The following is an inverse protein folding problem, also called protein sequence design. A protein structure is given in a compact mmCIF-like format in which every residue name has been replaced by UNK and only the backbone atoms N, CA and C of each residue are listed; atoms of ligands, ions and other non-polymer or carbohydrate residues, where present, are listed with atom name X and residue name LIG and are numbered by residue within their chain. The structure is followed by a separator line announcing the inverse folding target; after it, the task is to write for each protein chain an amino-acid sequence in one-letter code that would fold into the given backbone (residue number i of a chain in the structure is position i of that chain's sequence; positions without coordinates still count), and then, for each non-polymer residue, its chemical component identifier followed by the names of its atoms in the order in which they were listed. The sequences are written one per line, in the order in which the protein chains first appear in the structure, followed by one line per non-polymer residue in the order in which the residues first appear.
data_IF_571357591266
#
_entry.id   IF_571357591266
#
_cell.length_a   1.000
_cell.length_b   1.000
_cell.length_c   1.000
_cell.angle_alpha   90.00
_cell.angle_beta   90.00
_cell.angle_gamma   90.00
#
_symmetry.space_group_name_H-M   'P 1'
#
loop_
_entity.id
_entity.type
_entity.pdbx_description
1 polymer ?
#
# COMPACT_ATOMS: atom_id res chain seq x y z
N UNK A 1 -35.83 44.30 2.77
CA UNK A 1 -34.53 43.77 3.38
C UNK A 1 -34.92 43.24 4.26
N UNK A 2 -35.82 41.65 3.56
CA UNK A 2 -36.53 40.75 4.56
C UNK A 2 -34.79 39.57 5.22
N UNK A 3 -34.91 40.30 6.23
CA UNK A 3 -34.47 39.04 7.15
C UNK A 3 -34.93 37.52 7.00
N UNK A 4 -34.16 36.44 6.45
CA UNK A 4 -34.55 35.69 6.68
C UNK A 4 -34.18 34.73 7.98
N UNK A 5 -35.07 34.36 8.93
CA UNK A 5 -33.94 33.05 10.32
C UNK A 5 -33.48 32.64 9.39
N UNK A 6 -32.07 32.04 9.68
CA UNK A 6 -31.29 30.70 9.79
C UNK A 6 -32.38 29.98 11.05
N UNK A 7 -32.98 29.06 10.32
CA UNK A 7 -32.72 28.09 11.55
C UNK A 7 -32.10 27.63 12.20
N UNK A 8 -31.47 27.66 12.79
CA UNK A 8 -30.45 26.76 14.13
C UNK A 8 -31.42 25.37 13.64
N UNK A 9 -30.18 24.31 13.45
CA UNK A 9 -30.97 23.13 13.73
C UNK A 9 -31.03 22.73 14.32
N UNK A 10 -31.90 21.84 15.20
CA UNK A 10 -32.15 20.78 16.11
C UNK A 10 -30.99 20.94 16.72
N UNK A 11 -30.56 20.95 17.64
CA UNK A 11 -29.37 19.95 18.39
C UNK A 11 -29.93 18.71 18.58
N UNK A 12 -28.55 17.49 18.38
CA UNK A 12 -29.29 16.39 18.53
C UNK A 12 -29.11 15.80 20.02
N UNK A 13 -29.71 15.07 20.68
CA UNK A 13 -29.46 14.77 22.06
C UNK A 13 -27.77 14.63 22.61
N UNK A 14 -26.88 14.83 23.27
CA UNK A 14 -25.71 14.27 23.75
C UNK A 14 -26.15 12.79 23.93
N UNK A 15 -24.84 12.01 23.25
CA UNK A 15 -24.58 10.73 23.80
C UNK A 15 -23.85 10.44 24.94
N UNK A 16 -22.72 11.53 25.35
CA UNK A 16 -22.26 11.40 26.62
C UNK A 16 -22.45 10.35 28.20
N UNK A 17 -23.80 11.59 28.21
CA UNK A 17 -24.85 10.89 29.65
C UNK A 17 -24.59 9.24 29.61
N UNK A 18 -25.52 9.12 28.35
CA UNK A 18 -25.78 7.34 28.67
C UNK A 18 -23.89 6.42 28.97
N UNK A 19 -23.53 7.37 27.79
CA UNK A 19 -21.78 6.45 28.67
C UNK A 19 -21.34 6.71 29.86
N UNK A 20 -21.70 7.62 30.56
CA UNK A 20 -21.16 7.94 31.58
C UNK A 20 -21.85 7.20 32.72
N UNK A 21 -23.50 6.88 32.30
CA UNK A 21 -24.07 6.32 33.13
C UNK A 21 -24.00 4.60 33.08
N UNK A 22 -23.70 4.38 32.02
CA UNK A 22 -22.66 2.74 31.44
C UNK A 22 -22.15 2.24 33.00
N UNK A 23 -21.86 1.26 33.12
CA UNK A 23 -21.49 0.03 33.92
C UNK A 23 -20.00 -0.19 33.53
N UNK A 24 -18.67 -0.55 34.10
CA UNK A 24 -17.52 -0.47 32.79
C UNK A 24 -17.60 -1.80 32.73
N UNK A 25 -17.10 -2.35 31.72
CA UNK A 25 -17.35 -3.76 30.97
C UNK A 25 -18.71 -3.76 29.93
N UNK A 26 -19.77 -3.09 30.43
CA UNK A 26 -20.77 -3.48 29.85
C UNK A 26 -20.98 -2.97 28.39
N UNK A 27 -22.53 -3.18 27.96
CA UNK A 27 -22.48 -3.46 26.45
C UNK A 27 -23.67 -2.18 26.35
N UNK A 28 -23.50 -0.65 25.94
CA UNK A 28 -24.33 0.55 25.84
C UNK A 28 -24.82 0.04 23.98
N UNK A 29 -26.19 0.00 24.08
CA UNK A 29 -26.62 0.17 22.96
C UNK A 29 -27.48 1.04 22.86
N UNK A 30 -27.62 2.28 22.66
CA UNK A 30 -28.41 3.01 22.20
C UNK A 30 -29.42 3.08 21.35
N UNK A 31 -31.14 4.04 21.74
CA UNK A 31 -31.93 3.82 20.82
C UNK A 31 -31.25 4.39 19.32
N UNK A 32 -32.12 3.94 17.98
CA UNK A 32 -32.04 4.20 17.11
C UNK A 32 -32.08 5.78 16.73
N UNK A 33 -30.66 6.94 16.47
CA UNK A 33 -31.08 7.91 15.83
C UNK A 33 -29.49 8.76 15.68
N UNK A 34 -29.65 10.11 15.71
CA UNK A 34 -28.36 10.57 16.00
C UNK A 34 -28.25 11.24 17.12
N UNK A 35 -27.10 10.94 17.60
CA UNK A 35 -26.54 12.08 18.70
C UNK A 35 -25.49 13.27 18.61
N UNK A 36 -25.23 13.94 19.81
CA UNK A 36 -24.28 15.00 19.52
C UNK A 36 -22.94 14.52 20.24
N UNK A 37 -21.82 14.64 19.45
CA UNK A 37 -20.61 14.41 19.83
C UNK A 37 -19.72 15.52 20.88
N UNK A 38 -18.91 15.56 21.51
CA UNK A 38 -17.81 14.73 20.93
C UNK A 38 -17.94 13.34 22.41
N UNK A 39 -17.71 12.85 22.31
CA UNK A 39 -17.66 11.11 23.38
C UNK A 39 -16.60 10.87 23.54
N UNK A 40 -16.14 11.42 24.93
CA UNK A 40 -15.07 10.55 25.66
C UNK A 40 -15.46 9.42 26.58
N UNK A 41 -14.39 7.79 26.03
CA UNK A 41 -14.81 6.69 26.65
C UNK A 41 -13.21 6.39 27.46
N UNK A 42 -13.88 6.71 28.69
CA UNK A 42 -12.87 6.33 29.95
C UNK A 42 -12.67 4.93 30.36
N UNK A 43 -13.29 4.29 30.32
CA UNK A 43 -13.78 3.45 31.19
C UNK A 43 -13.72 1.73 29.91
N UNK A 44 -13.33 0.62 30.49
CA UNK A 44 -13.65 -0.68 29.43
C UNK A 44 -15.71 -0.40 28.98
N UNK A 45 -15.77 -0.38 27.83
CA UNK A 45 -17.21 -0.15 27.05
C UNK A 45 -17.62 -0.97 25.48
N UNK A 46 -18.61 -1.45 25.95
CA UNK A 46 -18.73 -1.53 24.20
C UNK A 46 -19.60 -0.40 23.85
N UNK A 47 -19.46 -0.28 23.25
CA UNK A 47 -20.74 0.80 22.00
C UNK A 47 -21.30 0.31 21.09
N UNK A 48 -22.01 -0.12 20.69
CA UNK A 48 -22.58 -1.00 19.68
C UNK A 48 -24.35 -0.05 19.02
N UNK A 49 -23.85 0.85 17.98
CA UNK A 49 -25.11 1.29 16.87
C UNK A 49 -25.89 0.50 16.39
N UNK A 50 -25.97 -1.01 16.34
CA UNK A 50 -26.55 -1.81 15.36
C UNK A 50 -27.12 -1.16 14.09
N UNK A 51 -26.07 -0.36 13.63
CA UNK A 51 -26.31 0.20 12.23
C UNK A 51 -27.29 1.49 12.39
N UNK A 52 -27.52 1.49 12.72
CA UNK A 52 -29.01 2.52 13.34
C UNK A 52 -28.24 3.55 14.33
N UNK A 53 -27.02 4.06 14.74
CA UNK A 53 -27.16 5.14 15.48
C UNK A 53 -25.95 5.69 14.87
N UNK A 54 -25.78 6.89 14.69
CA UNK A 54 -25.23 8.31 14.38
C UNK A 54 -24.32 9.15 15.59
N UNK A 55 -23.15 8.96 15.75
CA UNK A 55 -22.64 10.02 16.13
C UNK A 55 -21.99 11.44 15.50
N UNK A 56 -22.49 12.83 15.69
CA UNK A 56 -22.38 13.87 14.54
C UNK A 56 -21.49 14.58 15.98
N UNK A 57 -20.38 14.95 14.88
CA UNK A 57 -19.07 15.72 16.32
C UNK A 57 -19.55 17.35 15.84
N UNK A 58 -19.84 17.19 15.17
CA UNK A 58 -20.64 19.42 15.18
C UNK A 58 -19.60 20.02 14.29
N UNK A 59 -18.78 19.67 13.93
CA UNK A 59 -17.86 20.30 12.83
C UNK A 59 -16.61 20.58 13.80
N UNK A 60 -16.56 19.93 14.91
CA UNK A 60 -15.37 20.08 16.05
C UNK A 60 -14.49 19.23 16.76
N UNK A 61 -13.31 19.39 16.38
CA UNK A 61 -12.70 18.41 17.61
C UNK A 61 -12.71 16.81 17.04
N UNK A 62 -12.41 15.87 17.88
CA UNK A 62 -12.84 14.71 17.50
C UNK A 62 -14.10 14.07 18.08
N UNK A 63 -14.93 13.02 16.90
CA UNK A 63 -15.87 12.41 17.87
C UNK A 63 -15.99 11.40 18.62
N UNK A 64 -15.22 10.71 18.30
CA UNK A 64 -15.04 10.11 19.90
C UNK A 64 -13.62 9.46 20.49
N UNK A 65 -13.15 10.10 21.50
CA UNK A 65 -11.88 9.61 22.24
C UNK A 65 -12.03 8.44 22.52
N UNK A 66 -11.50 7.66 22.70
CA UNK A 66 -10.88 5.98 23.52
C UNK A 66 -9.60 6.56 24.84
N UNK A 67 -10.32 6.80 25.82
CA UNK A 67 -8.90 7.08 26.58
C UNK A 67 -9.04 5.47 27.46
N UNK A 68 -9.42 4.60 27.34
CA UNK A 68 -9.23 3.14 28.23
C UNK A 68 -8.66 2.06 27.23
N UNK A 69 -8.10 1.08 28.12
CA UNK A 69 -8.13 -0.10 27.75
C UNK A 69 -9.33 -1.07 27.62
N UNK A 70 -9.38 -1.84 26.08
CA UNK A 70 -10.64 -3.02 26.42
C UNK A 70 -12.24 -2.27 25.93
N UNK A 71 -11.94 -1.18 25.40
CA UNK A 71 -13.44 -0.64 24.46
C UNK A 71 -13.62 -1.05 23.48
N UNK A 72 -15.01 -1.19 23.13
CA UNK A 72 -15.31 -1.56 21.87
C UNK A 72 -16.33 -0.55 21.17
N UNK A 73 -15.94 -0.20 20.03
CA UNK A 73 -16.74 0.75 19.17
C UNK A 73 -16.86 -0.06 18.04
N UNK A 74 -18.49 -0.37 18.24
CA UNK A 74 -18.88 -0.88 16.39
C UNK A 74 -20.34 -0.78 15.99
N UNK A 75 -20.68 -0.81 14.74
CA UNK A 75 -21.99 -0.66 13.96
C UNK A 75 -22.29 1.00 14.23
N UNK A 76 -21.83 1.94 13.95
CA UNK A 76 -21.76 3.05 14.40
C UNK A 76 -21.67 3.75 13.08
N UNK A 77 -22.35 4.98 12.97
CA UNK A 77 -21.62 6.23 11.56
C UNK A 77 -21.10 7.41 12.73
N UNK A 78 -20.14 7.57 12.50
CA UNK A 78 -19.36 8.48 13.28
C UNK A 78 -18.87 9.31 12.14
N UNK A 79 -19.58 11.28 12.29
CA UNK A 79 -19.49 12.24 11.20
C UNK A 79 -19.19 13.66 11.93
N UNK A 80 -18.74 13.93 10.80
CA UNK A 80 -18.45 15.86 11.01
C UNK A 80 -17.45 15.94 12.27
N UNK A 81 -16.47 15.66 12.25
CA UNK A 81 -15.13 15.95 13.23
C UNK A 81 -14.77 17.57 12.68
N UNK A 82 -13.84 17.92 13.81
CA UNK A 82 -13.28 19.34 13.35
C UNK A 82 -12.54 19.04 12.12
N UNK A 83 -11.75 20.31 12.09
CA UNK A 83 -10.48 20.36 10.94
C UNK A 83 -9.28 20.93 10.94
N UNK A 84 -8.90 20.58 12.53
CA UNK A 84 -7.70 21.30 12.90
C UNK A 84 -6.71 19.96 12.96
N UNK A 85 -5.78 20.19 11.90
CA UNK A 85 -4.64 19.29 11.67
C UNK A 85 -3.79 19.02 12.86
N UNK A 86 -3.71 20.57 13.75
CA UNK A 86 -2.77 20.37 15.01
C UNK A 86 -2.95 19.36 16.06
N UNK A 87 -4.60 19.54 15.82
CA UNK A 87 -5.42 19.01 17.44
C UNK A 87 -6.16 17.37 16.73
N UNK A 88 -5.35 16.95 15.31
CA UNK A 88 -6.03 15.77 14.70
C UNK A 88 -7.53 15.45 14.90
N UNK A 89 -8.34 16.28 14.18
CA UNK A 89 -9.84 16.14 14.70
C UNK A 89 -9.94 15.08 14.03
N UNK A 90 -10.60 13.87 14.76
CA UNK A 90 -10.86 12.69 14.03
C UNK A 90 -12.28 12.08 14.06
N UNK A 91 -12.08 10.86 13.44
CA UNK A 91 -13.72 9.96 14.14
C UNK A 91 -13.19 9.54 15.04
N UNK A 92 -12.38 8.53 15.34
CA UNK A 92 -12.07 7.75 16.24
C UNK A 92 -10.21 8.86 16.69
N UNK A 93 -10.26 9.28 17.74
CA UNK A 93 -8.88 9.07 18.56
C UNK A 93 -8.77 7.62 19.74
N UNK A 94 -8.07 6.95 19.70
CA UNK A 94 -7.12 5.83 20.44
C UNK A 94 -6.27 6.23 21.32
N UNK A 95 -6.39 6.13 22.90
CA UNK A 95 -4.90 6.34 23.65
C UNK A 95 -5.20 5.15 24.96
N UNK A 96 -4.92 4.13 24.62
CA UNK A 96 -4.80 2.85 25.11
C UNK A 96 -4.97 1.50 24.18
N UNK A 97 -5.47 0.83 24.93
CA UNK A 97 -4.55 -0.81 24.61
C UNK A 97 -5.71 -1.64 24.37
N UNK A 98 -5.84 -2.99 23.61
CA UNK A 98 -7.01 -3.74 23.58
C UNK A 98 -7.90 -3.18 23.23
N UNK A 99 -8.27 -2.18 22.52
CA UNK A 99 -9.47 -1.55 21.37
C UNK A 99 -9.91 -2.20 20.64
N UNK A 100 -11.27 -2.25 20.30
CA UNK A 100 -11.29 -2.73 18.60
C UNK A 100 -12.84 -1.97 18.08
N UNK A 101 -12.33 -1.12 17.04
CA UNK A 101 -12.74 -0.16 16.39
C UNK A 101 -13.25 -0.81 15.55
N UNK A 102 -14.51 -1.43 15.51
CA UNK A 102 -15.05 -2.16 13.97
C UNK A 102 -16.25 -2.32 13.04
N UNK A 103 -16.47 -2.69 12.03
CA UNK A 103 -17.81 -2.47 11.55
C UNK A 103 -18.41 -0.90 11.10
N UNK A 104 -17.74 0.08 11.40
CA UNK A 104 -18.01 1.58 11.91
C UNK A 104 -17.91 2.47 10.52
N UNK A 105 -18.83 3.02 10.06
CA UNK A 105 -18.47 3.80 8.96
C UNK A 105 -18.04 5.48 9.38
N UNK A 106 -17.18 5.94 9.06
CA UNK A 106 -16.34 7.41 9.16
C UNK A 106 -16.09 7.96 8.13
N UNK A 107 -17.20 9.08 8.30
CA UNK A 107 -17.19 10.06 6.74
C UNK A 107 -17.18 11.73 7.64
N UNK A 108 -16.78 12.43 6.74
CA UNK A 108 -16.93 14.37 6.95
C UNK A 108 -15.63 14.12 8.32
N UNK A 109 -14.82 13.37 8.30
CA UNK A 109 -13.40 13.14 9.64
C UNK A 109 -12.55 13.75 8.87
N UNK A 110 -11.87 14.73 9.80
CA UNK A 110 -10.51 15.10 8.91
C UNK A 110 -9.40 13.65 8.99
N UNK A 111 -9.17 13.36 10.16
CA UNK A 111 -8.76 12.31 10.33
C UNK A 111 -9.45 10.68 10.61
N UNK A 112 -9.75 9.89 10.00
CA UNK A 112 -10.41 8.60 10.38
C UNK A 112 -10.35 7.79 11.70
N UNK A 113 -9.19 6.75 11.44
CA UNK A 113 -8.72 6.59 13.39
C UNK A 113 -7.58 6.80 13.28
N UNK A 114 -6.97 7.70 14.77
CA UNK A 114 -5.61 7.89 14.47
C UNK A 114 -5.80 7.13 16.14
N UNK A 115 -4.75 6.94 15.75
CA UNK A 115 -3.73 5.82 17.20
C UNK A 115 -2.68 6.70 17.37
N UNK A 116 -2.42 6.88 18.83
CA UNK A 116 -1.54 7.55 19.81
C UNK A 116 -1.11 6.72 20.97
N UNK A 117 -0.16 6.28 20.86
CA UNK A 117 0.81 5.62 21.92
C UNK A 117 0.23 4.55 22.04
N UNK A 118 -0.66 3.58 21.45
CA UNK A 118 -1.71 2.81 21.40
C UNK A 118 -1.06 1.62 21.03
N UNK A 119 -1.64 0.21 21.51
CA UNK A 119 -1.06 -1.11 21.49
C UNK A 119 -2.14 -2.36 21.35
N UNK A 120 -1.33 -3.08 21.19
CA UNK A 120 -2.71 -4.38 20.65
C UNK A 120 -3.51 -4.04 20.66
N UNK A 121 -4.51 -3.22 19.80
CA UNK A 121 -5.66 -2.66 19.17
C UNK A 121 -6.02 -3.16 18.14
N UNK A 122 -7.53 -3.10 17.62
CA UNK A 122 -7.95 -3.42 16.68
C UNK A 122 -8.81 -2.53 15.81
N UNK A 123 -8.06 -2.37 14.58
CA UNK A 123 -8.82 -1.37 13.28
C UNK A 123 -9.37 -2.29 12.59
N UNK A 124 -10.71 -2.56 12.66
CA UNK A 124 -11.10 -3.62 11.10
C UNK A 124 -12.57 -3.23 10.58
N UNK A 125 -12.65 -3.74 9.71
CA UNK A 125 -13.99 -3.59 9.25
C UNK A 125 -14.65 -2.30 8.87
N UNK A 126 -14.05 -1.06 8.95
CA UNK A 126 -14.41 0.54 9.37
C UNK A 126 -14.61 0.44 7.51
N UNK A 127 -15.40 1.03 6.86
CA UNK A 127 -15.22 1.50 5.93
C UNK A 127 -15.14 3.75 6.26
N UNK A 128 -14.37 3.96 5.66
CA UNK A 128 -13.28 5.48 6.27
C UNK A 128 -13.43 6.51 4.48
N UNK A 129 -14.00 7.47 5.20
CA UNK A 129 -13.22 8.71 4.08
C UNK A 129 -13.36 10.03 5.04
N UNK A 130 -12.51 10.94 4.07
CA UNK A 130 -12.00 12.04 4.52
C UNK A 130 -13.04 13.17 4.40
N UNK A 131 -13.42 14.17 4.42
CA UNK A 131 -14.13 15.39 4.27
C UNK A 131 -14.03 15.62 3.02
N UNK A 132 -14.76 16.33 2.32
CA UNK A 132 -15.27 16.75 0.58
C UNK A 132 -13.95 17.90 0.53
N UNK A 133 -12.37 17.45 0.67
CA UNK A 133 -11.80 18.75 0.23
C UNK A 133 -10.65 18.70 -0.15
N UNK A 134 -9.71 19.27 -1.24
CA UNK A 134 -8.62 18.58 -1.96
C UNK A 134 -7.50 17.54 -1.30
N UNK A 135 -6.96 17.02 -2.29
CA UNK A 135 -6.42 15.51 -1.45
C UNK A 135 -5.59 16.24 -0.83
N UNK A 136 -4.84 17.31 -0.77
CA UNK A 136 -3.58 17.48 -0.19
C UNK A 136 -4.20 18.44 0.96
N UNK A 137 -5.26 18.32 1.17
CA UNK A 137 -5.88 19.14 2.77
C UNK A 137 -6.47 17.65 3.33
N UNK A 138 -6.92 16.98 2.91
CA UNK A 138 -7.38 16.05 3.70
C UNK A 138 -6.57 15.38 4.57
N UNK A 139 -7.14 14.91 5.90
CA UNK A 139 -6.01 14.24 7.01
C UNK A 139 -6.43 12.76 6.42
N UNK A 140 -5.57 11.48 7.42
CA UNK A 140 -5.21 10.34 7.16
C UNK A 140 -6.33 9.57 7.99
N UNK A 141 -7.12 8.31 6.81
CA UNK A 141 -7.76 7.63 6.86
C UNK A 141 -7.47 6.68 8.45
N UNK A 142 -6.21 6.19 8.60
CA UNK A 142 -5.63 5.60 9.65
C UNK A 142 -4.13 5.76 10.04
N UNK A 143 -3.74 6.69 11.20
CA UNK A 143 -2.83 6.75 11.28
C UNK A 143 -2.41 5.76 12.76
N UNK A 144 -1.20 5.65 12.82
CA UNK A 144 -0.33 5.05 13.58
C UNK A 144 0.82 5.84 14.30
N UNK A 145 1.02 6.35 15.17
CA UNK A 145 1.81 6.76 15.81
C UNK A 145 2.42 6.46 17.39
N UNK A 146 3.63 6.38 17.11
CA UNK A 146 4.69 5.46 18.52
C UNK A 146 3.39 3.95 19.03
N UNK A 147 2.74 3.32 17.73
CA UNK A 147 1.84 2.64 18.20
C UNK A 147 2.93 1.03 17.70
N UNK A 148 2.09 0.03 18.24
CA UNK A 148 2.71 -1.59 18.37
C UNK A 148 1.73 -2.18 18.75
N UNK A 149 1.79 -3.52 17.88
CA UNK A 149 1.11 -4.74 17.81
C UNK A 149 -0.24 -4.59 17.59
N UNK A 150 -0.44 -3.51 16.89
CA UNK A 150 -2.02 -3.44 16.21
C UNK A 150 -2.56 -3.99 14.92
N UNK A 151 -3.40 -4.64 14.91
CA UNK A 151 -4.12 -4.99 13.50
C UNK A 151 -4.71 -3.63 12.55
N UNK A 152 -4.69 -3.86 11.60
CA UNK A 152 -5.14 -3.02 10.84
C UNK A 152 -6.04 -3.49 9.80
N UNK A 153 -7.03 -4.07 9.61
CA UNK A 153 -7.34 -5.36 8.67
C UNK A 153 -8.83 -5.10 8.17
N UNK A 154 -8.89 -5.70 7.10
CA UNK A 154 -10.46 -5.73 6.23
C UNK A 154 -10.61 -4.28 6.24
N UNK A 155 -10.10 -3.20 6.14
CA UNK A 155 -11.30 -1.73 6.06
C UNK A 155 -11.16 -1.09 4.63
N UNK A 156 -12.10 -0.08 4.66
CA UNK A 156 -12.59 0.36 3.11
C UNK A 156 -12.41 1.67 3.45
N UNK A 157 -11.46 2.26 2.50
CA UNK A 157 -10.83 3.56 2.76
C UNK A 157 -11.01 4.51 1.12
N UNK A 158 -11.35 5.21 0.74
CA UNK A 158 -12.10 5.91 0.11
C UNK A 158 -11.65 7.44 0.26
N UNK A 159 -11.67 8.21 -0.59
CA UNK A 159 -11.14 9.23 -0.53
C UNK A 159 -10.49 10.22 0.77
N UNK A 160 -9.62 9.93 1.17
CA UNK A 160 -8.10 10.02 2.50
C UNK A 160 -6.97 10.27 1.69
N UNK A 161 -6.35 11.26 2.63
CA UNK A 161 -4.86 11.34 2.20
C UNK A 161 -4.19 10.52 2.17
N UNK A 162 -3.67 9.83 3.52
CA UNK A 162 -3.06 8.40 3.62
C UNK A 162 -3.47 7.89 4.44
N UNK A 163 -2.63 6.41 4.75
CA UNK A 163 -2.94 5.63 5.73
C UNK A 163 -1.22 5.55 6.05
N UNK A 164 -0.77 5.77 7.15
CA UNK A 164 0.47 6.14 7.82
C UNK A 164 0.71 5.44 9.56
N UNK A 165 2.03 5.12 8.77
CA UNK A 165 2.61 4.32 9.87
C UNK A 165 4.04 4.70 10.52
N UNK A 166 4.22 5.74 11.80
CA UNK A 166 4.89 6.85 12.53
C UNK A 166 5.35 6.03 13.80
N UNK A 167 7.06 5.94 13.52
CA UNK A 167 7.70 5.37 14.80
C UNK A 167 6.92 4.10 15.37
N UNK A 168 6.52 3.42 14.85
CA UNK A 168 5.63 1.68 14.93
C UNK A 168 6.18 0.66 14.52
N UNK A 169 5.71 -0.10 14.98
CA UNK A 169 6.59 -1.29 14.65
C UNK A 169 5.52 -2.92 15.50
N UNK A 170 5.86 -3.89 14.70
CA UNK A 170 4.73 -5.02 14.80
C UNK A 170 4.05 -4.81 14.53
N UNK A 171 3.48 -4.21 13.73
CA UNK A 171 1.86 -3.86 13.51
C UNK A 171 1.81 -4.50 11.79
N UNK A 172 -0.11 -5.08 12.04
CA UNK A 172 -0.13 -6.04 11.03
C UNK A 172 -1.33 -5.22 10.61
N UNK A 173 -1.07 -4.55 8.72
CA UNK A 173 -2.00 -3.73 8.00
C UNK A 173 -2.08 -4.88 6.62
N UNK A 174 -3.71 -5.87 6.68
CA UNK A 174 -3.90 -6.55 6.14
C UNK A 174 -5.15 -6.29 5.42
N UNK A 175 -5.25 -7.16 4.18
CA UNK A 175 -6.55 -6.85 3.45
C UNK A 175 -7.50 -5.71 3.56
N UNK A 176 -6.30 -5.01 3.44
CA UNK A 176 -7.32 -3.47 3.16
C UNK A 176 -7.70 -3.06 1.48
N UNK A 177 -8.49 -2.35 1.36
CA UNK A 177 -9.13 -1.77 0.19
C UNK A 177 -8.94 -0.45 0.35
N UNK A 178 -7.97 0.80 -0.37
CA UNK A 178 -7.89 1.75 0.13
C UNK A 178 -7.83 2.24 -1.64
N UNK A 179 -8.57 3.55 -1.59
CA UNK A 179 -8.34 3.73 -3.35
C UNK A 179 -9.26 5.30 -3.43
N UNK A 180 -8.47 6.06 -4.23
CA UNK A 180 -8.59 8.05 -4.32
C UNK A 180 -8.05 8.38 -3.89
N UNK A 181 -6.76 7.80 -2.66
CA UNK A 181 -5.73 8.62 -1.76
C UNK A 181 -4.82 9.01 -2.69
N UNK A 182 -3.52 9.65 -1.45
CA UNK A 182 -2.35 9.97 -1.94
C UNK A 182 -1.47 8.94 -1.92
N UNK A 183 -0.98 8.45 -0.01
CA UNK A 183 -0.51 7.74 0.18
C UNK A 183 -1.49 6.44 0.48
N UNK A 184 -1.46 4.58 -0.42
CA UNK A 184 -2.11 4.16 0.41
C UNK A 184 -1.54 3.50 1.43
N UNK A 185 -0.37 3.55 2.06
CA UNK A 185 0.16 3.09 2.77
C UNK A 185 1.92 4.05 2.95
N UNK A 186 1.99 4.70 4.06
CA UNK A 186 3.01 5.89 4.07
C UNK A 186 3.76 5.13 5.36
N UNK A 187 5.45 4.46 5.49
CA UNK A 187 5.98 4.47 6.55
C UNK A 187 7.06 5.41 6.73
N UNK A 188 6.68 6.02 7.54
CA UNK A 188 8.32 6.71 8.20
C UNK A 188 9.00 6.29 9.48
N UNK A 189 10.36 6.00 10.08
CA UNK A 189 10.80 5.36 10.66
C UNK A 189 10.70 3.84 12.00
N UNK A 190 9.92 3.27 11.40
CA UNK A 190 9.09 2.46 11.68
C UNK A 190 10.02 0.72 11.15
N UNK A 191 9.48 -0.04 12.37
CA UNK A 191 10.35 -1.20 12.06
C UNK A 191 9.01 -2.40 11.82
N UNK A 192 9.87 -3.58 11.37
CA UNK A 192 9.03 -5.11 12.11
C UNK A 192 7.51 -4.87 11.40
N UNK A 193 7.04 -4.09 10.37
CA UNK A 193 5.66 -4.25 10.19
C UNK A 193 5.23 -5.24 9.12
N UNK A 194 4.12 -5.74 8.98
CA UNK A 194 3.51 -6.64 7.93
C UNK A 194 3.02 -6.32 6.98
N UNK A 195 2.59 -6.31 5.73
CA UNK A 195 1.73 -5.77 4.70
C UNK A 195 1.44 -6.90 4.00
N UNK A 196 -0.40 -7.19 4.09
CA UNK A 196 -0.21 -8.07 3.23
C UNK A 196 -1.64 -8.31 2.91
N UNK A 197 -1.10 -9.00 1.31
CA UNK A 197 -3.39 -8.88 0.95
C UNK A 197 -4.05 -7.82 0.77
N UNK A 198 -3.71 -6.60 0.58
CA UNK A 198 -3.83 -5.47 0.38
C UNK A 198 -4.53 -5.31 -1.13
N UNK A 199 -5.29 -4.18 -1.08
CA UNK A 199 -6.00 -3.67 -2.92
C UNK A 199 -5.42 -2.15 -2.68
N UNK A 200 -4.74 -1.51 -3.46
CA UNK A 200 -4.46 -0.56 -3.37
C UNK A 200 -4.37 -0.05 -4.71
N UNK A 201 -5.59 0.90 -4.95
CA UNK A 201 -6.07 1.11 -6.54
C UNK A 201 -5.96 2.94 -6.42
N UNK A 202 -5.78 3.24 -7.96
CA UNK A 202 -6.11 4.57 -8.30
C UNK A 202 -5.55 5.37 -7.22
N UNK A 203 -4.35 5.49 -6.29
CA UNK A 203 -3.95 6.50 -5.43
C UNK A 203 -2.65 7.20 -5.89
N UNK A 204 -2.00 8.48 -5.67
CA UNK A 204 -0.93 8.53 -6.18
C UNK A 204 0.38 7.78 -5.85
N UNK A 205 0.28 7.11 -4.97
CA UNK A 205 1.65 5.96 -4.28
C UNK A 205 0.45 5.03 -3.56
N UNK A 206 1.11 3.69 -4.25
CA UNK A 206 1.21 2.84 -3.36
C UNK A 206 1.32 2.43 -1.94
N UNK A 207 2.66 2.14 -1.95
CA UNK A 207 3.26 1.71 -0.94
C UNK A 207 4.59 2.26 -0.47
N UNK A 208 4.90 3.29 0.21
CA UNK A 208 6.03 4.05 0.41
C UNK A 208 6.51 4.07 1.80
N UNK A 209 8.06 3.14 1.60
CA UNK A 209 9.31 2.38 2.81
C UNK A 209 10.12 3.88 3.06
N UNK A 210 10.24 4.65 4.05
CA UNK A 210 10.83 6.31 4.17
C UNK A 210 11.81 5.73 5.82
N UNK A 211 12.73 5.01 5.96
CA UNK A 211 13.65 5.34 6.78
C UNK A 211 12.97 4.20 8.08
N UNK A 212 12.94 2.84 7.37
CA UNK A 212 12.21 2.43 7.96
C UNK A 212 13.02 0.67 7.90
N UNK A 213 12.47 0.05 8.42
CA UNK A 213 13.65 -1.63 8.44
C UNK A 213 12.88 -2.43 8.73
N UNK A 214 13.26 -3.39 8.15
CA UNK A 214 12.69 -4.92 8.78
C UNK A 214 11.40 -5.25 8.15
N UNK A 215 10.73 -4.13 7.19
CA UNK A 215 9.24 -4.20 6.87
C UNK A 215 9.03 -5.53 5.79
N UNK A 216 7.80 -6.45 5.94
CA UNK A 216 7.28 -7.80 4.97
C UNK A 216 6.14 -7.17 4.42
N UNK A 217 6.68 -7.06 2.61
CA UNK A 217 5.73 -6.55 2.12
C UNK A 217 5.23 -7.85 1.08
N UNK A 218 3.83 -8.03 1.13
CA UNK A 218 3.42 -9.86 0.39
C UNK A 218 2.21 -9.90 -0.18
N UNK A 219 1.89 -10.35 -1.29
CA UNK A 219 0.88 -10.48 -1.79
C UNK A 219 -0.14 -9.60 -2.00
N UNK A 220 0.62 -8.31 -2.19
CA UNK A 220 -0.64 -6.99 -2.22
C UNK A 220 -0.96 -6.68 -3.83
N UNK A 221 -2.01 -5.88 -3.99
CA UNK A 221 -2.29 -5.62 -5.01
C UNK A 221 -2.31 -4.09 -5.00
N UNK A 222 -1.39 -3.54 -6.28
CA UNK A 222 -0.72 -1.82 -6.40
C UNK A 222 -1.28 -1.48 -7.93
N UNK A 223 -2.18 -1.41 -8.34
CA UNK A 223 -2.25 -0.48 -9.51
C UNK A 223 -2.68 0.79 -9.98
N UNK A 224 -2.61 0.96 -10.67
CA UNK A 224 -2.83 2.64 -11.31
C UNK A 224 -2.30 3.51 -10.66
N UNK A 225 -1.30 3.74 -10.07
CA UNK A 225 -0.58 4.52 -9.56
C UNK A 225 0.42 5.56 -10.36
N UNK A 226 -1.07 6.72 -11.09
CA UNK A 226 -0.20 7.00 -12.19
C UNK A 226 0.24 8.58 -11.82
N UNK A 227 0.66 9.38 -13.41
CA UNK A 227 0.64 10.78 -13.08
C UNK A 227 2.08 11.05 -12.50
N UNK A 228 2.96 12.05 -12.71
CA UNK A 228 4.19 12.50 -12.42
C UNK A 228 4.96 12.16 -11.14
N UNK A 229 4.31 11.66 -10.22
CA UNK A 229 4.53 11.13 -9.06
C UNK A 229 4.19 9.55 -8.72
N UNK A 230 3.53 8.92 -9.74
CA UNK A 230 2.71 8.07 -9.57
C UNK A 230 4.11 6.25 -9.40
N UNK A 231 3.81 5.79 -8.21
CA UNK A 231 4.96 5.01 -7.46
C UNK A 231 3.87 3.75 -7.00
N UNK A 232 4.21 2.71 -7.35
CA UNK A 232 3.75 1.18 -7.41
C UNK A 232 4.24 1.05 -5.56
N UNK A 233 6.10 0.99 -5.53
CA UNK A 233 6.27 0.67 -3.91
C UNK A 233 7.51 1.23 -4.25
N UNK A 234 7.29 2.58 -2.95
CA UNK A 234 8.41 3.43 -3.17
C UNK A 234 9.58 2.79 -1.88
N UNK A 235 11.22 3.12 -1.95
CA UNK A 235 12.09 2.79 -0.66
C UNK A 235 13.04 4.42 -0.50
N UNK A 236 13.15 4.81 0.76
CA UNK A 236 13.70 5.84 0.84
C UNK A 236 14.50 5.47 2.19
N UNK A 237 16.01 5.15 1.83
CA UNK A 237 17.05 5.11 2.76
C UNK A 237 16.25 3.26 4.04
N UNK A 238 15.56 2.34 3.49
CA UNK A 238 15.20 1.81 3.70
C UNK A 238 15.70 -0.15 3.91
N UNK A 239 16.01 -0.62 4.95
CA UNK A 239 16.62 -1.84 5.40
C UNK A 239 15.85 -3.48 5.29
N UNK A 240 16.71 -4.24 5.24
CA UNK A 240 16.20 -5.74 5.61
C UNK A 240 14.49 -5.79 5.14
N UNK A 241 14.13 -5.27 4.23
CA UNK A 241 12.72 -5.20 3.44
C UNK A 241 12.47 -6.56 2.93
N UNK A 242 11.21 -6.94 2.92
CA UNK A 242 10.80 -8.26 2.25
C UNK A 242 9.40 -8.26 0.99
N UNK A 243 9.72 -8.12 0.14
CA UNK A 243 9.13 -7.76 -0.98
C UNK A 243 8.79 -8.99 -1.68
N UNK A 244 7.45 -8.97 -1.61
CA UNK A 244 7.28 -10.96 -2.11
C UNK A 244 5.62 -10.73 -2.25
N UNK A 245 6.12 -11.64 -3.79
CA UNK A 245 4.52 -11.92 -4.61
C UNK A 245 3.95 -10.64 -4.52
N UNK A 246 3.97 -9.61 -4.74
CA UNK A 246 3.38 -8.37 -4.95
C UNK A 246 3.06 -8.20 -6.28
N UNK A 247 1.50 -7.56 -6.36
CA UNK A 247 1.58 -7.41 -8.41
C UNK A 247 1.33 -6.15 -7.98
N UNK A 248 2.45 -5.51 -9.27
CA UNK A 248 2.60 -3.96 -9.32
C UNK A 248 2.06 -3.80 -10.62
N UNK A 249 1.30 -2.68 -11.03
CA UNK A 249 0.37 -2.72 -12.04
C UNK A 249 0.21 -1.70 -12.95
N UNK A 250 0.43 -0.80 -13.92
CA UNK A 250 0.33 -0.03 -14.98
C UNK A 250 0.43 1.27 -13.61
N UNK A 251 1.50 1.28 -13.12
CA UNK A 251 1.93 2.46 -12.41
C UNK A 251 3.23 3.23 -13.25
N UNK A 252 3.09 4.63 -13.02
CA UNK A 252 4.05 5.46 -13.59
C UNK A 252 5.97 4.67 -13.60
N UNK A 253 6.09 4.28 -12.40
CA UNK A 253 7.07 3.56 -11.97
C UNK A 253 6.52 2.59 -10.75
N UNK A 254 6.68 1.07 -10.80
CA UNK A 254 6.62 0.03 -10.24
C UNK A 254 7.11 -0.03 -8.74
N UNK A 255 8.61 -0.20 -9.06
CA UNK A 255 9.32 -0.04 -8.18
C UNK A 255 10.08 1.37 -8.23
N UNK A 256 10.43 1.89 -6.86
CA UNK A 256 11.01 3.28 -6.86
C UNK A 256 12.63 3.37 -5.87
N UNK A 257 13.76 3.22 -5.75
CA UNK A 257 14.65 2.81 -5.21
C UNK A 257 15.44 4.43 -5.04
N UNK A 258 15.51 4.31 -3.58
CA UNK A 258 16.76 5.56 -3.38
C UNK A 258 17.77 5.34 -1.75
N UNK A 259 18.46 4.56 -2.25
CA UNK A 259 19.35 4.47 -1.36
C UNK A 259 18.79 3.34 0.24
N UNK A 260 19.16 2.50 -0.69
CA UNK A 260 18.38 1.27 -0.04
C UNK A 260 18.56 0.43 -0.36
N UNK A 261 19.44 -0.75 0.29
CA UNK A 261 19.02 -0.88 2.15
C UNK A 261 20.00 0.34 2.43
N UNK A 262 19.71 1.00 3.26
CA UNK A 262 20.60 2.16 4.17
C UNK A 262 21.60 1.28 5.21
N UNK A 263 21.22 0.73 6.45
CA UNK A 263 21.91 -0.29 6.99
C UNK A 263 23.30 -0.67 6.56
N UNK A 264 24.42 -0.66 6.82
CA UNK A 264 25.48 -1.35 6.56
C UNK A 264 25.40 -3.08 6.89
N UNK A 265 25.33 -3.25 5.51
CA UNK A 265 25.77 -5.20 5.59
C UNK A 265 24.20 -5.87 5.78
N UNK A 266 22.66 -4.63 5.56
CA UNK A 266 21.78 -5.58 5.35
C UNK A 266 21.45 -5.52 4.16
N UNK A 267 20.48 -6.34 3.30
CA UNK A 267 19.69 -6.85 2.16
C UNK A 267 18.28 -6.60 2.21
N UNK A 268 17.97 -6.37 0.92
CA UNK A 268 16.63 -6.20 0.30
C UNK A 268 16.27 -7.22 -0.77
N UNK A 269 15.69 -7.79 -0.27
CA UNK A 269 15.03 -9.28 -0.99
C UNK A 269 13.92 -9.09 -1.78
N UNK A 270 13.70 -9.16 -2.84
CA UNK A 270 12.51 -8.84 -4.23
C UNK A 270 12.02 -9.97 -4.55
N UNK A 271 10.97 -10.86 -4.19
CA UNK A 271 11.13 -11.97 -5.03
C UNK A 271 9.64 -12.17 -5.31
N UNK A 272 9.36 -12.88 -6.27
CA UNK A 272 7.94 -13.62 -6.93
C UNK A 272 7.49 -12.52 -7.16
N UNK A 273 7.49 -11.02 -7.80
CA UNK A 273 6.54 -10.22 -7.76
C UNK A 273 6.30 -9.98 -9.12
N UNK A 274 5.26 -9.83 -9.42
CA UNK A 274 4.80 -9.18 -11.11
C UNK A 274 4.75 -7.77 -10.50
N UNK A 275 5.83 -7.22 -11.59
CA UNK A 275 6.17 -5.88 -11.77
C UNK A 275 5.62 -5.59 -13.13
N UNK A 276 4.63 -5.15 -14.14
CA UNK A 276 3.88 -5.45 -14.80
C UNK A 276 3.15 -4.03 -15.98
N UNK A 277 3.27 -3.81 -17.07
CA UNK A 277 2.57 -2.46 -17.95
C UNK A 277 2.92 -1.50 -16.57
N UNK A 278 3.98 -1.13 -16.03
CA UNK A 278 4.20 0.40 -15.94
C UNK A 278 5.03 0.84 -16.60
N UNK A 279 5.00 2.38 -16.80
CA UNK A 279 5.94 3.19 -17.33
C UNK A 279 7.33 2.63 -17.16
N UNK A 280 7.86 2.53 -15.93
CA UNK A 280 9.60 2.09 -15.69
C UNK A 280 8.97 0.60 -14.66
N UNK A 281 9.49 -0.08 -14.84
CA UNK A 281 9.39 -1.87 -13.81
C UNK A 281 10.32 -1.08 -12.59
N UNK A 282 11.25 -0.74 -12.67
CA UNK A 282 12.41 -0.12 -11.47
C UNK A 282 13.17 0.89 -11.98
N UNK A 283 12.62 2.16 -11.36
CA UNK A 283 13.77 2.75 -11.15
C UNK A 283 14.44 2.90 -10.28
N UNK A 284 16.12 2.92 -10.20
CA UNK A 284 16.80 3.57 -9.08
C UNK A 284 17.58 4.73 -8.91
N UNK A 285 17.68 5.57 -8.26
CA UNK A 285 17.79 6.57 -8.20
C UNK A 285 19.17 6.99 -7.78
N UNK A 286 20.18 5.99 -7.82
CA UNK A 286 21.61 5.56 -8.23
C UNK A 286 21.87 4.44 -8.30
N UNK A 287 23.63 4.18 -8.55
CA UNK A 287 23.69 2.55 -8.58
C UNK A 287 24.04 1.79 -7.01
N UNK A 288 23.07 2.68 -6.33
CA UNK A 288 23.01 1.28 -4.90
C UNK A 288 23.16 0.39 -5.11
N UNK A 289 23.39 -0.33 -3.74
CA UNK A 289 24.22 -2.24 -4.15
C UNK A 289 22.87 -2.83 -2.88
N UNK A 290 22.86 -4.11 -2.86
CA UNK A 290 22.58 -4.67 -1.19
C UNK A 290 20.90 -4.87 -1.74
N UNK A 291 20.36 -5.11 -2.90
CA UNK A 291 19.41 -5.50 -3.04
C UNK A 291 19.23 -6.95 -3.88
N UNK A 292 18.52 -8.21 -3.60
CA UNK A 292 18.37 -9.34 -4.04
C UNK A 292 17.10 -9.36 -4.95
N UNK A 293 17.59 -9.53 -5.74
CA UNK A 293 15.76 -9.71 -7.24
C UNK A 293 16.10 -11.11 -7.56
N UNK A 294 15.14 -11.73 -7.66
CA UNK A 294 14.94 -12.80 -7.62
C UNK A 294 13.64 -13.59 -8.14
N UNK A 295 13.40 -14.21 -9.25
CA UNK A 295 11.81 -15.22 -9.31
C UNK A 295 10.81 -14.06 -10.01
N UNK A 296 11.50 -12.45 -10.15
CA UNK A 296 10.19 -11.77 -10.25
C UNK A 296 10.22 -11.53 -11.53
N UNK A 297 8.68 -11.13 -11.99
CA UNK A 297 8.35 -11.47 -13.75
C UNK A 297 8.14 -9.93 -14.12
N UNK A 298 8.82 -9.40 -14.57
CA UNK A 298 8.74 -8.12 -15.70
C UNK A 298 8.09 -8.43 -16.93
N UNK A 299 7.08 -7.41 -16.63
CA UNK A 299 6.16 -7.60 -18.38
C UNK A 299 5.38 -6.88 -18.65
N UNK A 300 5.79 -6.25 -20.37
CA UNK A 300 4.71 -5.02 -20.83
C UNK A 300 4.97 -3.70 -20.39
N UNK A 301 6.40 -3.98 -19.65
CA UNK A 301 6.69 -2.29 -19.01
C UNK A 301 7.20 -1.31 -20.02
N UNK A 302 7.04 -0.64 -20.08
CA UNK A 302 7.46 0.50 -20.99
C UNK A 302 8.92 0.28 -20.73
N UNK A 303 9.57 0.65 -19.96
CA UNK A 303 11.15 0.52 -19.71
C UNK A 303 11.33 -0.31 -18.33
N UNK A 304 11.82 -1.56 -19.16
CA UNK A 304 12.42 -2.50 -17.55
C UNK A 304 13.05 -2.04 -16.34
N UNK A 305 14.35 -1.40 -16.42
CA UNK A 305 15.04 -0.33 -15.45
C UNK A 305 15.79 0.60 -16.16
N UNK A 306 15.56 1.31 -14.86
CA UNK A 306 16.11 2.74 -15.49
C UNK A 306 17.08 3.03 -14.00
N UNK A 307 18.68 3.57 -14.31
CA UNK A 307 18.93 4.21 -13.49
C UNK A 307 19.50 5.39 -13.44
N UNK A 308 19.06 6.56 -12.44
CA UNK A 308 19.58 7.80 -12.97
C UNK A 308 21.22 8.28 -12.87
N UNK A 309 21.45 9.15 -13.54
CA UNK A 309 22.94 9.36 -13.50
C UNK A 309 23.38 8.32 -14.42
N UNK A 310 22.85 7.47 -15.07
CA UNK A 310 23.67 6.77 -16.65
C UNK A 310 24.61 5.32 -15.89
N UNK A 311 24.14 5.01 -14.59
CA UNK A 311 25.66 3.79 -13.87
C UNK A 311 24.83 2.66 -14.14
N UNK A 312 25.04 1.34 -13.29
CA UNK A 312 25.08 0.10 -13.15
C UNK A 312 23.97 0.00 -12.16
N UNK A 313 23.05 -1.04 -12.55
CA UNK A 313 22.52 -1.78 -11.34
C UNK A 313 22.44 -3.41 -10.95
N UNK A 314 24.02 -3.40 -11.56
CA UNK A 314 24.60 -4.76 -11.53
C UNK A 314 25.00 -4.72 -9.86
N UNK A 315 25.22 -3.93 -8.94
CA UNK A 315 25.78 -3.74 -8.35
C UNK A 315 25.07 -4.72 -7.01
N UNK A 316 23.76 -4.91 -7.59
CA UNK A 316 23.00 -5.92 -7.07
C UNK A 316 22.64 -7.23 -7.78
N UNK A 317 22.18 -8.12 -7.16
CA UNK A 317 21.86 -9.35 -7.26
C UNK A 317 20.68 -9.62 -8.30
N UNK A 318 20.80 -10.06 -9.40
CA UNK A 318 19.97 -10.43 -10.36
C UNK A 318 19.94 -11.82 -10.97
N UNK A 319 19.07 -12.84 -9.98
CA UNK A 319 18.95 -14.56 -10.84
C UNK A 319 17.79 -15.04 -10.83
N UNK A 320 17.57 -15.55 -11.81
CA UNK A 320 15.96 -16.50 -11.95
C UNK A 320 14.89 -15.46 -12.37
N UNK A 321 14.92 -14.19 -13.30
CA UNK A 321 13.67 -13.65 -13.37
C UNK A 321 13.40 -13.59 -14.68
N UNK A 322 11.70 -13.46 -14.78
CA UNK A 322 11.32 -13.52 -16.47
C UNK A 322 11.73 -12.06 -16.69
N UNK A 323 12.08 -12.15 -18.04
CA UNK A 323 11.53 -10.69 -18.93
C UNK A 323 10.85 -10.74 -20.03
N UNK A 324 10.13 -10.27 -20.49
CA UNK A 324 9.30 -9.84 -21.68
C UNK A 324 10.00 -9.69 -23.11
N UNK A 325 11.62 -9.25 -22.93
CA UNK A 325 12.24 -9.06 -23.90
C UNK A 325 13.12 -9.72 -23.90
N UNK A 326 13.63 -11.18 -23.28
CA UNK A 326 14.76 -11.76 -23.23
C UNK A 326 13.97 -12.48 -24.65
N UNK A 327 15.53 -12.80 -25.63
CA UNK A 327 15.51 -13.18 -26.82
C UNK A 327 16.69 -14.34 -27.32
N UNK A 328 16.30 -14.57 -25.89
CA UNK A 328 17.48 -16.20 -25.90
C UNK A 328 16.51 -17.40 -25.87
N UNK A 329 17.37 -18.54 -25.93
CA UNK A 329 16.53 -19.58 -25.98
C UNK A 329 16.72 -20.69 -24.62
N UNK A 330 15.61 -21.79 -24.77
CA UNK A 330 15.67 -22.36 -23.59
C UNK A 330 16.27 -24.09 -24.63
N UNK A 331 17.03 -24.73 -24.49
CA UNK A 331 17.49 -25.79 -25.64
C UNK A 331 17.21 -26.90 -25.15
N UNK A 332 17.49 -26.85 -23.46
CA UNK A 332 17.17 -28.50 -22.51
C UNK A 332 16.06 -28.28 -22.03
N UNK A 333 15.04 -27.35 -22.32
CA UNK A 333 13.55 -27.49 -21.86
C UNK A 333 13.95 -27.73 -19.96
N UNK A 334 14.26 -26.36 -19.73
CA UNK A 334 14.23 -26.74 -18.18
C UNK A 334 13.81 -25.31 -17.45
N UNK A 335 13.29 -24.45 -18.51
CA UNK A 335 12.58 -23.52 -17.72
C UNK A 335 13.39 -21.92 -17.81
N UNK A 336 14.35 -22.33 -17.79
CA UNK A 336 15.86 -21.38 -17.73
C UNK A 336 16.54 -21.57 -19.19
N UNK A 337 17.34 -19.91 -19.26
CA UNK A 337 17.26 -19.58 -20.52
C UNK A 337 18.86 -19.94 -20.73
N UNK A 338 19.28 -20.52 -21.66
CA UNK A 338 20.54 -21.24 -22.29
C UNK A 338 22.06 -20.09 -21.98
N UNK A 339 21.00 -18.54 -22.07
CA UNK A 339 22.04 -16.91 -22.44
C UNK A 339 21.73 -16.55 -21.42
N UNK A 340 22.48 -15.53 -20.64
CA UNK A 340 22.28 -14.08 -19.71
C UNK A 340 20.87 -13.73 -20.29
N UNK A 341 20.41 -12.43 -19.85
CA UNK A 341 19.70 -11.74 -19.98
C UNK A 341 20.59 -10.38 -19.49
N UNK A 342 20.54 -9.63 -20.78
CA UNK A 342 21.68 -8.25 -20.50
C UNK A 342 20.88 -7.02 -21.14
N UNK A 343 20.53 -5.79 -20.15
CA UNK A 343 20.34 -4.94 -20.64
C UNK A 343 21.33 -3.87 -20.83
N UNK A 344 21.66 -3.01 -21.98
CA UNK A 344 22.33 -2.16 -22.47
C UNK A 344 21.95 -0.85 -21.90
N UNK A 345 22.84 -0.02 -21.42
CA UNK A 345 21.92 1.66 -21.20
C UNK A 345 23.41 2.16 -22.29
N UNK A 346 22.81 2.84 -23.83
CA UNK A 346 23.20 3.64 -24.48
C UNK A 346 23.58 4.74 -24.03
N UNK A 347 24.44 5.80 -24.53
CA UNK A 347 24.97 7.08 -23.87
C UNK A 347 23.65 7.76 -24.41
N UNK A 348 23.18 7.63 -25.41
CA UNK A 348 21.88 8.56 -25.97
C UNK A 348 20.63 8.11 -26.06
N UNK A 349 20.69 8.10 -24.48
CA UNK A 349 18.92 7.82 -24.22
C UNK A 349 18.03 9.11 -24.40
N UNK A 350 17.62 9.73 -25.48
CA UNK A 350 17.26 10.90 -25.61
C UNK A 350 15.61 11.33 -24.42
N UNK A 351 15.11 10.10 -24.17
CA UNK A 351 14.41 10.18 -23.49
C UNK A 351 14.56 10.04 -21.83
N UNK A 352 15.75 10.17 -21.40
CA UNK A 352 16.37 10.50 -20.05
C UNK A 352 16.38 11.96 -20.14
N UNK A 353 17.27 12.44 -20.90
CA UNK A 353 17.55 13.97 -20.98
C UNK A 353 16.57 14.68 -21.74
N UNK A 354 14.97 14.13 -22.37
CA UNK A 354 14.26 15.03 -23.05
C UNK A 354 12.89 14.02 -22.64
N UNK A 355 12.09 14.35 -21.41
CA UNK A 355 11.18 13.30 -20.41
C UNK A 355 10.25 13.62 -21.56
N UNK A 356 9.41 14.34 -22.44
CA UNK A 356 8.55 14.56 -23.66
C UNK A 356 8.61 13.53 -24.81
N UNK A 357 10.18 12.78 -24.89
CA UNK A 357 10.00 11.96 -26.50
C UNK A 357 9.55 10.96 -25.77
N UNK A 358 9.42 10.36 -24.44
CA UNK A 358 8.39 9.00 -24.02
C UNK A 358 7.03 8.77 -24.76
N UNK A 359 6.82 10.41 -24.74
CA UNK A 359 5.65 10.10 -26.08
C UNK A 359 5.34 9.17 -27.09
N UNK A 360 6.84 9.53 -27.77
CA UNK A 360 7.11 9.13 -29.08
C UNK A 360 7.52 7.29 -29.39
N UNK A 361 7.14 6.79 -27.86
CA UNK A 361 7.74 5.49 -28.16
C UNK A 361 7.23 4.10 -28.72
N UNK A 362 7.51 3.43 -29.47
CA UNK A 362 6.92 2.43 -30.03
C UNK A 362 6.42 3.03 -30.96
N UNK A 363 6.82 4.47 -31.94
CA UNK A 363 6.74 5.28 -33.39
C UNK A 363 7.78 4.49 -33.80
N UNK A 364 7.66 4.23 -35.51
CA UNK A 364 8.72 3.84 -36.51
C UNK A 364 9.74 4.37 -36.04
N UNK A 365 9.73 5.95 -36.23
CA UNK A 365 11.40 6.87 -36.00
C UNK A 365 11.93 6.60 -34.79
N UNK A 366 11.15 6.28 -33.58
CA UNK A 366 12.05 5.53 -32.54
C UNK A 366 12.76 4.53 -32.46
N UNK A 367 12.08 3.64 -33.52
CA UNK A 367 12.82 1.98 -33.33
C UNK A 367 13.56 2.08 -34.47
N UNK A 368 13.94 3.16 -35.22
CA UNK A 368 14.89 3.17 -36.27
C UNK A 368 15.97 3.78 -35.24
N UNK A 369 15.86 4.84 -34.52
CA UNK A 369 16.65 5.53 -33.51
C UNK A 369 17.43 4.10 -32.54
N UNK A 370 16.50 3.49 -32.15
CA UNK A 370 16.93 2.54 -31.15
C UNK A 370 17.85 1.51 -32.15
N UNK A 371 16.99 0.66 -33.14
CA UNK A 371 17.98 -0.32 -33.81
C UNK A 371 19.49 0.51 -34.55
N UNK A 372 19.39 1.95 -34.80
CA UNK A 372 20.68 2.33 -35.49
C UNK A 372 21.61 2.41 -33.70
N UNK A 373 21.43 2.79 -32.99
CA UNK A 373 21.93 3.21 -31.61
C UNK A 373 22.61 1.55 -31.50
N UNK A 374 22.03 0.33 -31.23
CA UNK A 374 22.43 -1.12 -31.40
C UNK A 374 23.21 -1.18 -31.82
N UNK A 375 23.11 -0.90 -33.39
CA UNK A 375 23.92 -1.35 -34.78
C UNK A 375 25.14 -0.68 -34.79
N UNK A 376 25.01 1.04 -34.14
CA UNK A 376 26.46 1.47 -34.42
C UNK A 376 26.59 2.36 -33.23
N UNK A 377 26.82 2.23 -31.95
CA UNK A 377 26.59 3.22 -30.84
C UNK A 377 28.19 4.02 -30.81
N UNK A 378 27.58 5.23 -30.57
CA UNK A 378 29.30 5.95 -30.70
C UNK A 378 30.18 5.78 -29.51
N UNK A 379 29.49 5.30 -28.62
CA UNK A 379 30.15 4.91 -27.25
C UNK A 379 30.46 3.55 -27.00
N UNK A 380 31.02 2.74 -25.68
CA UNK A 380 30.54 1.50 -25.58
C UNK A 380 29.20 1.70 -24.65
N UNK A 381 28.23 1.11 -24.33
CA UNK A 381 27.12 0.99 -23.88
C UNK A 381 27.62 0.81 -22.85
N UNK A 382 27.12 0.95 -21.35
CA UNK A 382 27.16 0.62 -20.05
C UNK A 382 26.40 -0.66 -19.78
N UNK A 383 26.53 -1.73 -19.60
CA UNK A 383 26.10 -2.91 -18.85
C UNK A 383 25.10 -2.50 -17.42
N UNK A 384 23.88 -2.24 -17.80
CA UNK A 384 22.96 -1.89 -16.68
C UNK A 384 21.68 -3.02 -16.01
N UNK A 385 21.95 -3.97 -16.58
CA UNK A 385 21.46 -5.00 -15.57
C UNK A 385 22.20 -6.53 -16.58
N UNK A 386 22.24 -7.48 -15.68
CA UNK A 386 22.59 -8.85 -16.42
C UNK A 386 22.29 -9.74 -15.21
N UNK A 387 21.31 -10.81 -15.99
CA UNK A 387 20.56 -11.90 -15.09
C UNK A 387 21.69 -13.19 -15.63
N UNK A 388 22.12 -13.74 -14.87
CA UNK A 388 22.70 -14.90 -15.66
C UNK A 388 21.94 -16.07 -15.97
N UNK A 389 20.78 -16.38 -15.91
CA UNK A 389 20.22 -17.52 -15.19
C UNK A 389 18.17 -16.96 -15.51
N UNK A 390 17.95 -16.09 -16.51
CA UNK A 390 16.69 -15.49 -16.78
C UNK A 390 15.88 -16.93 -16.84
N UNK A 391 14.53 -16.76 -16.39
CA UNK A 391 12.97 -17.68 -16.76
C UNK A 391 13.23 -17.36 -18.34
N UNK A 392 12.91 -18.22 -18.57
CA UNK A 392 12.33 -18.22 -19.92
C UNK A 392 10.82 -18.12 -20.18
N UNK A 393 9.82 -18.78 -19.63
CA UNK A 393 8.41 -18.36 -19.58
C UNK A 393 7.91 -18.05 -18.53
N UNK A 394 7.15 -16.70 -18.44
CA UNK A 394 6.19 -16.47 -17.01
C UNK A 394 5.65 -17.23 -15.83
N UNK A 395 5.24 -18.45 -16.79
CA UNK A 395 4.42 -19.38 -15.92
C UNK A 395 5.42 -20.56 -15.67
N UNK A 396 7.02 -20.09 -15.70
CA UNK A 396 7.65 -21.22 -14.71
C UNK A 396 7.52 -21.08 -13.26
N UNK A 397 7.34 -22.10 -12.38
CA UNK A 397 7.32 -21.97 -11.04
C UNK A 397 8.68 -22.61 -10.84
N UNK A 398 9.90 -21.70 -10.49
CA UNK A 398 11.11 -22.09 -9.75
C UNK A 398 11.09 -22.29 -8.17
N UNK A 399 11.27 -23.76 -8.06
CA UNK A 399 11.86 -24.49 -6.73
C UNK A 399 13.54 -23.58 -6.84
N UNK A 400 13.73 -22.07 -6.29
CA UNK A 400 14.74 -22.35 -6.15
C UNK A 400 15.36 -22.42 -4.74
N UNK A 401 15.89 -23.89 -4.55
CA UNK A 401 16.45 -23.97 -3.40
C UNK A 401 17.09 -23.04 -2.71
N UNK A 402 16.60 -22.37 -1.69
CA UNK A 402 16.74 -21.11 -0.60
C UNK A 402 17.53 -21.94 0.42
N UNK A 403 18.86 -21.62 0.50
CA UNK A 403 19.19 -22.85 1.56
C UNK A 403 18.53 -22.11 2.78
N UNK A 404 17.78 -22.26 3.81
CA UNK A 404 17.21 -22.17 4.99
C UNK A 404 18.64 -21.71 5.71
N UNK A 405 18.78 -20.76 6.10
CA UNK A 405 19.62 -20.57 7.17
C UNK A 405 19.22 -18.84 7.65
N UNK A 406 18.45 -19.44 8.97
CA UNK A 406 18.60 -18.37 10.08
C UNK A 406 16.89 -17.87 9.80
N UNK A 407 15.98 -18.18 10.10
CA UNK A 407 14.67 -17.74 10.54
C UNK A 407 14.05 -19.06 11.57
N UNK A 408 15.01 -19.42 12.70
CA UNK A 408 14.46 -19.82 13.93
C UNK A 408 13.40 -19.42 14.55
N UNK A 409 12.56 -19.30 14.43
CA UNK A 409 11.55 -18.74 15.27
C UNK A 409 9.93 -19.21 14.93
N UNK A 410 10.22 -20.55 14.54
CA UNK A 410 8.39 -21.33 14.00
C UNK A 410 7.72 -21.59 15.77
N UNK A 411 6.99 -20.55 16.04
CA UNK A 411 5.49 -20.77 16.54
C UNK A 411 4.70 -21.62 15.64
N UNK A 412 4.86 -22.86 15.53
CA UNK A 412 3.55 -23.90 15.44
C UNK A 412 1.93 -23.05 16.02
N UNK A 413 1.16 -21.97 14.65
CA UNK A 413 -0.09 -22.33 14.80
C UNK A 413 -0.84 -23.28 14.16
N UNK A 414 -1.33 -24.47 14.94
CA UNK A 414 -2.07 -25.57 14.45
C UNK A 414 -3.31 -25.16 13.70
N UNK A 415 -2.95 -24.88 12.61
CA UNK A 415 -4.21 -25.00 11.53
C UNK A 415 -5.99 -25.62 12.20
N UNK A 416 -6.67 -24.68 12.60
CA UNK A 416 -7.55 -25.34 12.81
C UNK A 416 -8.83 -26.13 11.94
N UNK A 417 -9.26 -27.45 12.57
CA UNK A 417 -9.58 -28.24 11.18
C UNK A 417 -11.11 -28.47 10.65
N UNK A 418 -11.73 -27.35 11.61
CA UNK A 418 -13.17 -26.97 11.47
C UNK A 418 -13.56 -25.26 10.40
N UNK A 419 -12.32 -24.76 10.31
CA UNK A 419 -12.62 -23.50 9.87
C UNK A 419 -13.64 -23.90 7.94
N UNK A 420 -15.24 -23.55 8.07
CA UNK A 420 -15.57 -23.50 6.53
C UNK A 420 -14.68 -22.58 5.56
N UNK A 421 -15.20 -23.40 4.38
CA UNK A 421 -14.07 -22.31 3.36
C UNK A 421 -15.16 -20.98 3.23
N UNK A 422 -14.06 -20.48 2.66
CA UNK A 422 -13.95 -18.77 2.05
C UNK A 422 -15.87 -18.74 1.13
N UNK A 423 -16.22 -17.74 1.57
CA UNK A 423 -17.46 -17.55 0.69
C UNK A 423 -16.34 -16.99 -0.40
N UNK A 424 -17.01 -17.12 -2.22
CA UNK A 424 -16.47 -16.22 -2.98
C UNK A 424 -16.59 -14.88 -2.96
N UNK A 425 -15.68 -14.14 -3.56
CA UNK A 425 -15.75 -12.63 -3.60
C UNK A 425 -16.61 -12.02 -4.49
N UNK A 426 -17.65 -11.05 -3.79
CA UNK A 426 -18.92 -10.53 -4.65
C UNK A 426 -18.39 -9.95 -5.98
N UNK A 427 -19.31 -10.37 -6.93
CA UNK A 427 -18.72 -9.84 -8.39
C UNK A 427 -18.99 -8.58 -8.81
N UNK A 428 -18.01 -8.16 -10.13
CA UNK A 428 -17.67 -6.60 -10.06
C UNK A 428 -18.77 -6.27 -10.47
N UNK A 429 -19.23 -4.80 -10.11
CA UNK A 429 -20.42 -4.16 -11.12
C UNK A 429 -19.74 -3.88 -12.61
N UNK A 430 -20.71 -3.86 -13.55
CA UNK A 430 -20.58 -4.29 -14.96
C UNK A 430 -20.26 -2.78 -15.17
N UNK A 431 -19.32 -2.91 -15.74
CA UNK A 431 -18.41 -1.46 -16.45
C UNK A 431 -17.18 -0.70 -16.30
N UNK A 432 -16.54 -1.19 -15.69
CA UNK A 432 -14.84 -1.11 -15.37
C UNK A 432 -14.32 -1.87 -16.22
N UNK A 433 -13.31 -1.17 -17.05
CA UNK A 433 -12.16 -2.67 -17.63
C UNK A 433 -11.27 -3.16 -16.66
N UNK A 434 -11.82 -4.75 -16.84
CA UNK A 434 -11.33 -5.42 -15.96
C UNK A 434 -9.81 -6.14 -16.33
N UNK A 435 -8.53 -5.38 -15.76
CA UNK A 435 -7.50 -5.83 -15.74
C UNK A 435 -6.91 -6.77 -15.89
N UNK A 436 -7.72 -7.68 -15.08
CA UNK A 436 -7.65 -9.08 -15.01
C UNK A 436 -8.10 -10.02 -16.19
N UNK A 437 -9.26 -9.72 -16.60
CA UNK A 437 -9.42 -10.49 -17.74
C UNK A 437 -8.48 -9.81 -18.76
N UNK A 438 -8.60 -8.75 -19.06
CA UNK A 438 -7.48 -8.66 -19.88
C UNK A 438 -5.52 -9.09 -19.72
N UNK A 439 -5.30 -9.52 -19.10
CA UNK A 439 -4.21 -10.38 -18.62
C UNK A 439 -4.42 -11.23 -18.71
N UNK A 440 -5.34 -12.26 -18.52
CA UNK A 440 -5.86 -13.59 -18.70
C UNK A 440 -5.99 -13.77 -20.39
N UNK A 441 -6.67 -12.79 -21.11
CA UNK A 441 -6.81 -12.40 -22.42
C UNK A 441 -5.80 -12.59 -23.38
N UNK A 442 -4.36 -11.62 -22.60
CA UNK A 442 -2.98 -11.98 -23.23
C UNK A 442 -2.32 -13.01 -23.19
N UNK A 443 -3.01 -13.90 -22.14
CA UNK A 443 -2.06 -15.09 -21.94
C UNK A 443 -2.84 -16.00 -22.70
N UNK A 444 -3.78 -15.41 -22.99
CA UNK A 444 -4.39 -17.01 -24.74
C UNK A 444 -5.41 -17.77 -23.83
N UNK A 445 -6.22 -17.37 -22.65
CA UNK A 445 -6.91 -18.55 -21.58
C UNK A 445 -8.16 -17.61 -21.95
N UNK A 446 -8.93 -18.33 -22.96
CA UNK A 446 -10.33 -18.35 -22.67
C UNK A 446 -10.70 -19.53 -21.14
#
# INVERSE_FOLDING_TARGET
MLLIPVWAGAAYPPLQPLVDAAEAGSVLTPEPGIYAGPVRVDKPLTIDGRDQVTIDGGGKGTVVLLETDGATLRNLHLTNSGSSHNDLDSGVQVRGKFNVISDNRIDNALFGVDLQQSENNIVRRNHISSKPVDLGVRGDAIRLWYSFNNQVTDNVIRDARDTVVWYSRDNLIARNDARGGRYSLHFMYSQTNRVEGNHYENNTVGVFLMYSDGIVVRNNLIANATGTTGIGIGFKETSDVVIEGNRILYCAEGLYLDVSPYQPGSINHFRDNLIAYNGIGIRFINDWQGNVLTGNRFKGNTTQVVVEGGKTANRNTWDGNYWDDYEGFDRNDDGVGDSPHAIQAFADRLWMDVPPAQFFKGSPMLEVIDFLERLAPFTTPDLLVRDEHPLWDADTEVVLAVPQAGLAGDADWELDPDAEPEAPAPDAAPGGYDAYEALRRSLGRD
#
